data_IF_386399986441
#
_entry.id   IF_386399986441
#
_cell.length_a   1.000
_cell.length_b   1.000
_cell.length_c   1.000
_cell.angle_alpha   90.00
_cell.angle_beta   90.00
_cell.angle_gamma   90.00
#
_symmetry.space_group_name_H-M   'P 1'
#
loop_
_entity.id
_entity.type
_entity.pdbx_description
1 polymer ?
#
# COMPACT_ATOMS: atom_id res chain seq x y z
N UNK A 1 4.01 7.90 0.98
CA UNK A 1 2.67 8.24 0.97
C UNK A 1 1.66 6.57 0.73
N UNK A 2 0.84 6.62 2.01
CA UNK A 2 0.17 5.12 1.85
C UNK A 2 -0.63 5.32 0.66
N UNK A 3 -0.98 3.71 0.67
CA UNK A 3 -2.12 3.29 -0.22
C UNK A 3 -3.23 3.54 0.17
N UNK A 4 -3.53 3.34 1.77
CA UNK A 4 -4.99 2.96 2.29
C UNK A 4 -4.54 3.68 3.92
N UNK A 5 -5.45 4.05 4.69
CA UNK A 5 -5.14 4.18 6.63
C UNK A 5 -6.44 3.77 7.06
N UNK A 6 -6.17 2.65 7.78
CA UNK A 6 -7.14 1.89 8.51
C UNK A 6 -6.43 0.73 8.64
N UNK A 7 -7.51 -0.70 8.93
CA UNK A 7 -7.24 -1.72 9.43
C UNK A 7 -7.39 -2.71 8.21
N UNK A 8 -6.63 -3.61 7.75
CA UNK A 8 -6.95 -4.89 7.23
C UNK A 8 -7.16 -5.71 8.55
N UNK A 9 -9.05 -6.54 8.07
CA UNK A 9 -9.16 -7.27 9.11
C UNK A 9 -9.31 -8.84 8.62
N UNK A 10 -9.46 -8.99 7.07
CA UNK A 10 -9.69 -10.17 6.45
C UNK A 10 -9.03 -10.09 5.15
N UNK A 11 -8.71 -11.52 4.97
CA UNK A 11 -8.36 -11.70 3.57
C UNK A 11 -9.00 -10.68 2.17
N UNK A 12 -10.32 -11.11 2.52
CA UNK A 12 -11.35 -10.63 1.89
C UNK A 12 -11.12 -8.88 1.44
N UNK A 13 -10.63 -8.23 2.64
CA UNK A 13 -10.15 -6.81 2.46
C UNK A 13 -9.14 -6.64 2.04
N UNK A 14 -8.01 -7.56 2.11
CA UNK A 14 -6.56 -7.19 1.00
C UNK A 14 -7.10 -7.72 -0.45
N UNK A 15 -8.27 -8.15 -0.69
CA UNK A 15 -8.58 -8.62 -2.29
C UNK A 15 -8.97 -7.26 -2.88
N UNK A 16 -9.99 -6.37 -1.93
CA UNK A 16 -10.36 -5.10 -2.16
C UNK A 16 -9.13 -4.08 -2.25
N UNK A 17 -8.24 -4.16 -1.49
CA UNK A 17 -7.18 -3.36 -2.26
C UNK A 17 -6.33 -3.45 -3.22
N UNK A 18 -6.55 -5.08 -3.27
CA UNK A 18 -5.58 -5.52 -4.99
C UNK A 18 -6.61 -4.94 -6.34
N UNK A 19 -7.62 -5.08 -5.90
CA UNK A 19 -8.77 -4.65 -7.52
C UNK A 19 -8.55 -3.30 -7.26
N UNK A 20 -9.09 -2.14 -6.32
CA UNK A 20 -8.65 -0.74 -6.10
C UNK A 20 -7.40 -0.49 -6.94
N UNK A 21 -6.23 -1.08 -6.05
CA UNK A 21 -5.05 -0.82 -6.82
C UNK A 21 -5.40 -1.02 -8.33
N UNK A 22 -5.81 -2.49 -8.82
CA UNK A 22 -5.65 -2.82 -10.17
C UNK A 22 -6.48 -1.37 -11.02
N UNK A 23 -7.54 -0.88 -10.64
CA UNK A 23 -8.40 -0.33 -11.65
C UNK A 23 -7.85 1.26 -10.86
N UNK A 24 -6.51 1.86 -10.32
CA UNK A 24 -6.24 3.30 -10.32
C UNK A 24 -7.06 3.81 -8.92
N UNK A 25 -7.88 3.20 -8.25
CA UNK A 25 -8.33 3.63 -7.73
C UNK A 25 -7.79 4.49 -6.26
N UNK A 26 -6.83 3.42 -5.92
CA UNK A 26 -5.85 3.41 -5.05
C UNK A 26 -4.46 3.71 -5.66
N UNK A 27 -3.77 4.05 -4.75
CA UNK A 27 -2.54 4.63 -5.08
C UNK A 27 -1.69 3.54 -4.58
N UNK A 28 -0.92 2.94 -5.44
CA UNK A 28 0.12 1.48 -5.62
C UNK A 28 1.84 2.38 -5.02
N UNK A 29 2.30 1.42 -4.25
CA UNK A 29 3.67 2.02 -4.00
C UNK A 29 4.27 1.31 -5.11
N UNK A 30 4.82 2.40 -5.67
CA UNK A 30 6.13 1.79 -7.09
C UNK A 30 7.84 1.70 -6.90
N UNK A 31 7.92 2.18 -5.57
CA UNK A 31 9.17 1.71 -5.18
C UNK A 31 9.63 2.05 -3.35
N UNK A 32 10.71 1.41 -2.83
CA UNK A 32 11.38 1.53 -1.80
C UNK A 32 11.25 3.01 -1.18
N UNK A 33 10.34 3.02 0.20
CA UNK A 33 9.96 3.90 1.25
C UNK A 33 11.30 4.90 0.88
N UNK A 34 11.71 6.34 1.01
CA UNK A 34 12.60 7.04 1.10
C UNK A 34 12.65 7.02 2.78
N UNK A 35 13.80 7.60 3.66
CA UNK A 35 13.94 7.80 4.92
C UNK A 35 12.88 9.03 5.59
N UNK A 36 12.78 9.77 4.91
CA UNK A 36 11.88 11.13 5.01
C UNK A 36 10.00 10.50 4.94
N UNK A 37 9.74 9.20 4.07
CA UNK A 37 8.70 9.02 3.62
C UNK A 37 8.75 7.76 4.69
N UNK A 38 9.42 7.24 5.56
CA UNK A 38 9.40 6.02 6.91
C UNK A 38 8.93 6.88 7.98
N UNK A 39 9.35 7.98 7.99
CA UNK A 39 8.76 8.70 9.35
C UNK A 39 7.65 9.07 9.42
N UNK A 40 6.80 9.43 8.17
CA UNK A 40 5.00 9.28 8.31
C UNK A 40 4.15 8.31 8.94
N UNK A 41 5.32 6.35 8.28
CA UNK A 41 4.66 5.64 8.82
C UNK A 41 3.69 5.45 10.41
N UNK A 42 2.79 5.33 10.52
CA UNK A 42 1.65 5.04 11.84
C UNK A 42 0.69 3.98 11.98
N UNK A 43 0.11 3.52 12.46
CA UNK A 43 -0.52 2.87 12.93
C UNK A 43 -2.03 3.00 11.99
N UNK A 44 -2.07 1.80 11.47
CA UNK A 44 -3.06 1.40 10.09
C UNK A 44 -2.60 2.35 8.86
N UNK A 45 -1.29 2.60 8.42
CA UNK A 45 -1.05 2.46 7.58
C UNK A 45 -0.58 1.34 6.60
N UNK A 46 -1.28 1.30 5.63
CA UNK A 46 -1.36 0.34 4.29
C UNK A 46 -0.78 0.60 3.15
N UNK A 47 0.37 -0.24 2.50
CA UNK A 47 1.53 0.14 1.41
C UNK A 47 0.92 -1.53 1.01
N UNK A 48 0.76 -0.70 -0.43
CA UNK A 48 0.71 -2.12 -1.67
C UNK A 48 1.94 -1.39 -2.98
N UNK A 49 2.52 -2.83 -2.88
CA UNK A 49 3.10 -3.62 -4.46
C UNK A 49 3.48 -3.64 -5.09
N UNK A 50 3.57 -4.28 -6.37
CA UNK A 50 3.84 -5.47 -6.87
C UNK A 50 5.23 -6.07 -6.99
N UNK A 51 5.85 -6.88 -6.73
CA UNK A 51 7.05 -7.36 -6.43
C UNK A 51 7.58 -7.05 -7.18
N UNK A 52 7.58 -6.97 -9.01
CA UNK A 52 8.37 -6.33 -10.24
C UNK A 52 8.65 -4.96 -9.95
N UNK A 53 7.58 -4.41 -9.61
CA UNK A 53 8.09 -3.04 -9.30
C UNK A 53 8.94 -2.22 -7.78
N UNK A 54 9.20 -3.46 -6.81
CA UNK A 54 9.55 -2.68 -5.51
C UNK A 54 10.92 -3.26 -5.34
N UNK A 55 11.70 -3.62 -6.27
CA UNK A 55 12.79 -4.10 -6.56
C UNK A 55 13.11 -4.31 -4.32
N UNK A 56 12.49 -5.11 -3.69
CA UNK A 56 12.88 -5.35 -2.82
C UNK A 56 13.96 -6.53 -2.73
#
# INVERSE_FOLDING_TARGET
METYHGHVRTPVDAIFFFEACRIGLLPRVQRRLSEKERQSIKSGSVFVWYESEARM
#
